data_IF_219121238958
#
_entry.id   IF_219121238958
#
_cell.length_a   1.000
_cell.length_b   1.000
_cell.length_c   1.000
_cell.angle_alpha   90.00
_cell.angle_beta   90.00
_cell.angle_gamma   90.00
#
_symmetry.space_group_name_H-M   'P 1'
#
loop_
_entity.id
_entity.type
_entity.pdbx_description
1 polymer ?
#
# COMPACT_ATOMS: atom_id res chain seq x y z
N UNK A 1 -15.52 -18.91 0.19
CA UNK A 1 -15.81 -18.41 -0.77
C UNK A 1 -14.75 -16.75 -0.73
N UNK A 2 -15.44 -15.95 0.20
CA UNK A 2 -14.11 -14.39 0.17
C UNK A 2 -12.45 -15.02 0.27
N UNK A 3 -12.43 -15.72 1.41
CA UNK A 3 -11.01 -15.99 1.86
C UNK A 3 -10.60 -16.62 0.48
N UNK A 4 -10.39 -17.27 -0.40
CA UNK A 4 -10.09 -18.22 -1.44
C UNK A 4 -9.57 -16.75 -2.54
N UNK A 5 -10.53 -15.70 -2.58
CA UNK A 5 -10.03 -14.95 -3.72
C UNK A 5 -9.17 -14.29 -3.20
N UNK A 6 -9.39 -13.55 -1.81
CA UNK A 6 -7.81 -12.95 -0.96
C UNK A 6 -6.94 -13.47 -1.87
N UNK A 7 -6.43 -14.70 -1.50
CA UNK A 7 -5.39 -15.77 -0.79
C UNK A 7 -5.31 -15.69 -2.72
N UNK A 8 -5.67 -15.63 -3.82
CA UNK A 8 -5.61 -15.94 -5.16
C UNK A 8 -5.03 -14.51 -5.60
N UNK A 9 -5.68 -13.57 -5.37
CA UNK A 9 -5.18 -12.45 -5.87
C UNK A 9 -4.04 -11.31 -5.49
N UNK A 10 -4.03 -11.99 -3.69
CA UNK A 10 -2.36 -11.52 -3.51
C UNK A 10 -1.34 -12.31 -4.50
N UNK A 11 -1.59 -13.48 -4.32
CA UNK A 11 -0.29 -14.14 -4.50
C UNK A 11 -0.69 -13.23 -6.64
N UNK A 12 -1.65 -13.60 -7.57
CA UNK A 12 -1.42 -13.22 -8.70
C UNK A 12 -0.78 -12.19 -8.63
N UNK A 13 -0.77 -10.99 -8.01
CA UNK A 13 0.05 -9.14 -7.66
C UNK A 13 1.00 -9.39 -7.37
N UNK A 14 1.51 -10.75 -7.46
CA UNK A 14 3.14 -10.95 -7.00
C UNK A 14 3.29 -9.82 -5.52
N UNK A 15 2.14 -9.47 -4.24
CA UNK A 15 2.25 -9.48 -3.58
C UNK A 15 3.17 -10.24 -2.29
N UNK A 16 2.39 -11.54 -2.36
CA UNK A 16 2.92 -12.43 -1.77
C UNK A 16 4.01 -13.20 -2.81
N UNK A 17 5.05 -13.42 -3.01
CA UNK A 17 5.93 -12.98 -1.53
C UNK A 17 6.45 -12.27 -1.54
N UNK A 18 6.45 -10.87 -2.38
CA UNK A 18 7.33 -9.82 -2.30
C UNK A 18 7.15 -8.64 -1.58
N UNK A 19 5.96 -8.71 -1.27
CA UNK A 19 5.68 -7.46 0.26
C UNK A 19 5.43 -8.28 1.27
N UNK A 20 4.69 -8.99 1.23
CA UNK A 20 4.46 -9.84 2.24
C UNK A 20 4.80 -11.44 2.27
N UNK A 21 5.03 -11.94 3.04
CA UNK A 21 5.62 -13.38 3.19
C UNK A 21 4.64 -14.59 3.18
N UNK A 22 3.34 -13.84 3.65
CA UNK A 22 1.89 -14.81 3.37
C UNK A 22 0.78 -13.96 3.40
N UNK A 23 -0.42 -14.68 2.48
CA UNK A 23 -1.52 -13.86 2.32
C UNK A 23 -2.12 -13.33 3.70
N UNK A 24 -2.66 -12.56 3.82
CA UNK A 24 -3.73 -12.06 4.97
C UNK A 24 -4.58 -13.09 4.98
N UNK A 25 -5.36 -12.95 6.50
CA UNK A 25 -6.23 -13.95 7.26
C UNK A 25 -7.53 -13.19 6.29
N UNK A 26 -7.74 -12.02 6.78
CA UNK A 26 -9.09 -11.46 6.47
C UNK A 26 -8.51 -10.01 5.17
N UNK A 27 -9.73 -9.54 4.78
CA UNK A 27 -10.07 -8.13 4.09
C UNK A 27 -10.16 -7.28 4.69
N UNK A 28 -9.20 -6.09 4.72
CA UNK A 28 -9.18 -4.87 5.08
C UNK A 28 -10.14 -3.99 4.23
N UNK A 29 -10.94 -3.40 4.86
CA UNK A 29 -11.63 -2.36 4.29
C UNK A 29 -11.40 -1.50 4.21
N UNK A 30 -11.07 -0.31 3.15
CA UNK A 30 -10.68 0.69 3.29
C UNK A 30 -11.72 1.76 2.18
N UNK A 31 -11.88 2.73 2.73
CA UNK A 31 -12.80 3.82 1.91
C UNK A 31 -12.24 5.08 2.42
N UNK A 32 -11.80 5.74 0.91
CA UNK A 32 -11.40 7.40 0.91
C UNK A 32 -12.81 7.86 0.93
N UNK A 33 -12.36 9.23 1.45
CA UNK A 33 -13.54 10.13 0.81
C UNK A 33 -14.20 10.04 -0.23
N UNK A 34 -15.44 10.26 -0.43
CA UNK A 34 -16.32 10.27 -1.68
C UNK A 34 -16.62 9.02 -1.82
N UNK A 35 -16.59 8.28 -0.97
CA UNK A 35 -17.14 6.85 -0.97
C UNK A 35 -15.98 5.34 -2.15
N UNK A 36 -15.07 6.00 -1.98
CA UNK A 36 -14.35 5.21 -2.82
C UNK A 36 -13.56 4.14 -2.30
N UNK A 37 -14.06 2.97 -2.74
CA UNK A 37 -13.44 1.61 -2.02
C UNK A 37 -12.09 0.94 -2.66
N UNK A 38 -11.22 0.65 -1.70
CA UNK A 38 -10.35 -0.15 -2.19
C UNK A 38 -10.61 -1.56 -2.72
N UNK A 39 -10.12 -2.24 -3.40
CA UNK A 39 -11.08 -3.37 -3.52
C UNK A 39 -9.88 -4.56 -4.70
N UNK A 40 -8.94 -5.12 -4.08
CA UNK A 40 -7.82 -6.41 -4.47
C UNK A 40 -7.50 -5.59 -5.55
N UNK A 41 -6.99 -4.53 -6.12
CA UNK A 41 -6.60 -4.70 -7.14
C UNK A 41 -6.88 -3.28 -8.36
N UNK A 42 -8.30 -3.19 -7.99
CA UNK A 42 -9.06 -1.72 -8.51
C UNK A 42 -7.91 -0.90 -8.73
N UNK A 43 -7.76 0.38 -9.99
CA UNK A 43 -7.39 1.31 -10.44
C UNK A 43 -8.11 2.38 -9.46
N UNK A 44 -7.38 2.93 -8.50
CA UNK A 44 -7.58 4.19 -8.12
C UNK A 44 -7.10 5.75 -8.72
N UNK A 45 -7.80 6.77 -8.98
CA UNK A 45 -7.04 7.96 -9.19
C UNK A 45 -6.19 8.64 -8.00
N UNK A 46 -5.04 9.13 -8.29
CA UNK A 46 -4.15 9.97 -7.60
C UNK A 46 -4.84 11.22 -6.63
N UNK A 47 -6.05 11.55 -7.28
CA UNK A 47 -7.24 12.71 -6.97
C UNK A 47 -8.18 11.53 -5.61
N UNK A 48 -8.57 10.61 -5.58
CA UNK A 48 -9.11 9.76 -4.67
C UNK A 48 -8.74 9.30 -3.55
N UNK A 49 -7.46 9.32 -3.74
CA UNK A 49 -6.89 8.67 -3.16
C UNK A 49 -5.80 9.94 -2.20
N UNK A 50 -6.34 10.53 -2.37
CA UNK A 50 -4.78 12.26 -1.39
C UNK A 50 -5.19 12.25 -0.40
N UNK A 51 -6.16 11.85 0.55
CA UNK A 51 -6.81 12.39 2.10
C UNK A 51 -7.03 10.69 2.34
N UNK A 52 -7.02 11.02 4.30
CA UNK A 52 -7.07 9.85 4.75
C UNK A 52 -8.39 9.02 4.66
N UNK A 53 -8.15 7.37 4.72
CA UNK A 53 -9.19 6.97 4.52
C UNK A 53 -10.06 6.11 5.91
N UNK A 54 -10.76 5.97 5.79
CA UNK A 54 -11.52 4.80 7.17
C UNK A 54 -10.84 3.18 6.52
N UNK A 55 -10.54 2.68 7.57
CA UNK A 55 -10.24 1.49 7.91
C UNK A 55 -11.13 0.79 8.82
N UNK A 56 -11.48 -0.55 7.92
CA UNK A 56 -12.14 -1.66 9.09
C UNK A 56 -11.89 -2.75 8.79
N UNK A 57 -11.50 -3.91 10.08
CA UNK A 57 -11.20 -5.21 9.65
C UNK A 57 -11.68 -5.62 11.08
N UNK A 58 -11.71 -7.28 11.53
CA UNK A 58 -11.95 -7.92 12.43
C UNK A 58 -10.94 -7.50 13.53
N UNK A 59 -11.15 -6.80 14.86
CA UNK A 59 -10.58 -6.12 15.71
C UNK A 59 -10.38 -7.50 16.33
N UNK A 60 -9.62 -7.82 17.90
CA UNK A 60 -9.34 -8.75 19.08
C UNK A 60 -9.33 -7.40 19.72
N UNK A 61 -9.99 -7.54 21.00
CA UNK A 61 -9.89 -7.15 22.33
C UNK A 61 -8.93 -7.11 22.53
N UNK A 62 -8.22 -5.92 23.31
CA UNK A 62 -7.02 -5.63 24.22
C UNK A 62 -5.36 -5.65 23.07
N UNK A 63 -5.86 -5.96 21.95
CA UNK A 63 -4.67 -5.95 21.13
C UNK A 63 -4.53 -4.80 20.11
N UNK A 64 -3.34 -4.49 20.19
CA UNK A 64 -2.41 -3.26 19.36
C UNK A 64 -2.10 -3.93 18.13
N UNK A 65 -2.78 -3.41 16.87
CA UNK A 65 -2.56 -3.30 15.73
C UNK A 65 -1.38 -2.29 14.80
N UNK A 66 -0.45 -2.73 14.07
CA UNK A 66 0.34 -1.79 13.54
C UNK A 66 -0.48 -1.46 12.07
N UNK A 67 -0.63 -0.80 11.27
CA UNK A 67 -1.41 -0.85 9.90
C UNK A 67 0.41 0.08 8.93
N UNK A 68 0.42 -0.59 7.69
CA UNK A 68 1.16 -0.40 7.54
C UNK A 68 0.66 -0.06 5.48
N UNK A 69 1.08 1.04 5.09
CA UNK A 69 0.72 1.26 3.53
C UNK A 69 2.16 2.03 3.03
N UNK A 70 2.64 0.93 2.12
CA UNK A 70 3.98 0.79 1.07
C UNK A 70 3.71 0.96 -0.21
N UNK A 71 4.71 1.07 -1.04
CA UNK A 71 4.58 1.26 -2.82
C UNK A 71 5.97 0.28 -3.17
N UNK A 72 6.00 -0.81 -3.59
CA UNK A 72 6.52 -1.54 -4.05
C UNK A 72 7.00 -1.33 -4.88
N UNK A 73 5.90 -0.69 -5.94
CA UNK A 73 6.50 -0.44 -7.83
C UNK A 73 6.89 0.93 -8.15
N UNK A 74 7.40 2.38 -7.05
CA UNK A 74 7.80 3.11 -7.41
C UNK A 74 9.12 3.34 -7.96
N UNK A 75 9.37 3.89 -8.76
CA UNK A 75 8.74 4.95 -9.58
C UNK A 75 7.82 4.21 -10.98
N UNK A 76 8.27 3.24 -10.74
CA UNK A 76 7.14 2.27 -11.99
C UNK A 76 8.19 0.96 -12.43
N UNK A 77 6.73 0.05 -12.43
CA UNK A 77 6.84 -1.19 -12.25
C UNK A 77 8.09 -1.70 -13.41
N UNK A 78 7.99 -1.41 -14.57
CA UNK A 78 8.84 -1.46 -15.78
C UNK A 78 10.47 -1.28 -15.80
N UNK A 79 10.58 -0.62 -14.22
CA UNK A 79 12.28 0.13 -13.81
C UNK A 79 12.33 -0.30 -12.46
N UNK A 80 12.26 -1.12 -11.87
CA UNK A 80 12.26 -0.81 -10.37
C UNK A 80 14.04 -0.21 -9.71
N UNK A 81 14.19 1.04 -9.86
CA UNK A 81 15.77 1.41 -9.03
C UNK A 81 15.42 2.00 -7.85
N UNK A 82 14.34 2.05 -7.23
CA UNK A 82 14.31 2.34 -5.95
C UNK A 82 13.05 1.63 -5.32
N UNK A 83 12.98 0.45 -5.39
CA UNK A 83 12.42 -0.46 -4.15
C UNK A 83 12.87 -0.06 -3.11
N UNK A 84 11.96 0.36 -2.35
CA UNK A 84 9.95 0.76 -1.55
C UNK A 84 9.85 2.27 -1.70
N UNK A 85 9.19 3.43 -2.11
CA UNK A 85 8.94 4.57 -1.73
C UNK A 85 7.74 4.37 -0.51
N UNK A 86 7.72 4.81 0.20
CA UNK A 86 6.78 5.29 1.58
C UNK A 86 5.49 6.21 1.61
N UNK A 87 4.65 6.48 1.25
CA UNK A 87 3.63 7.60 0.76
C UNK A 87 3.47 8.49 2.14
N UNK A 88 3.41 8.41 2.81
CA UNK A 88 3.06 9.08 4.14
C UNK A 88 4.98 9.64 4.50
N UNK A 89 5.57 9.54 4.07
CA UNK A 89 6.92 10.52 4.74
C UNK A 89 7.64 10.66 3.25
N UNK A 90 7.46 12.01 3.16
CA UNK A 90 8.48 12.45 2.03
C UNK A 90 10.15 13.01 2.27
N UNK A 91 10.68 12.71 3.29
CA UNK A 91 12.27 12.48 3.69
C UNK A 91 12.65 10.82 4.07
N UNK A 92 13.36 10.71 3.10
CA UNK A 92 14.61 10.42 3.22
C UNK A 92 14.23 8.47 3.32
N UNK A 93 12.77 7.84 3.09
CA UNK A 93 12.85 6.28 3.28
C UNK A 93 12.39 5.90 1.71
N UNK A 94 13.24 6.06 0.93
CA UNK A 94 13.82 4.58 -0.24
C UNK A 94 13.79 3.48 0.49
N UNK A 95 13.75 2.26 0.21
CA UNK A 95 13.66 0.83 0.49
C UNK A 95 12.90 0.24 2.08
N UNK A 96 12.18 1.03 2.24
CA UNK A 96 11.24 0.19 2.88
C UNK A 96 10.46 -1.11 2.74
N UNK A 97 10.70 -2.05 3.28
CA UNK A 97 10.45 -3.25 3.51
C UNK A 97 9.52 -3.64 4.55
N UNK A 98 8.23 -3.92 4.26
CA UNK A 98 7.58 -4.63 5.31
C UNK A 98 8.01 -5.88 5.72
N UNK A 99 8.10 -6.62 5.29
CA UNK A 99 9.26 -7.66 6.00
C UNK A 99 10.11 -7.61 7.29
N UNK A 100 11.04 -6.94 6.05
CA UNK A 100 11.83 -6.35 6.93
C UNK A 100 11.85 -5.67 8.51
N UNK A 101 10.72 -4.55 8.30
CA UNK A 101 9.85 -4.17 9.44
C UNK A 101 9.31 -5.42 10.60
N UNK A 102 8.45 -5.79 10.09
CA UNK A 102 7.67 -6.49 10.70
C UNK A 102 8.71 -7.90 11.16
N UNK A 103 9.59 -8.47 10.96
CA UNK A 103 10.96 -9.21 11.56
C UNK A 103 11.61 -8.73 12.78
N UNK A 104 12.05 -7.52 12.33
CA UNK A 104 12.76 -6.74 13.31
C UNK A 104 11.67 -6.22 14.21
N UNK A 105 11.00 -6.20 14.51
CA UNK A 105 10.24 -5.51 15.49
C UNK A 105 8.39 -6.80 16.46
N UNK A 106 8.98 -7.95 15.21
CA UNK A 106 8.56 -9.51 15.88
C UNK A 106 6.37 -9.06 15.67
N UNK A 107 6.06 -8.63 14.75
CA UNK A 107 5.10 -8.19 14.48
C UNK A 107 3.94 -9.55 14.13
N UNK A 108 4.80 -9.76 13.70
CA UNK A 108 4.41 -11.84 13.00
C UNK A 108 3.41 -11.57 11.62
N UNK A 109 2.42 -12.26 11.62
CA UNK A 109 1.70 -12.77 10.00
C UNK A 109 0.90 -11.16 10.30
N UNK A 110 0.69 -10.98 9.13
CA UNK A 110 -0.55 -10.12 8.49
C UNK A 110 -1.69 -10.49 8.87
N UNK A 111 -2.50 -9.93 9.75
CA UNK A 111 -3.99 -10.09 9.91
C UNK A 111 -4.94 -9.47 8.83
N UNK A 112 -4.77 -8.87 8.29
CA UNK A 112 -5.94 -7.98 7.37
C UNK A 112 -5.10 -7.24 6.36
N UNK A 113 -5.31 -7.36 5.10
CA UNK A 113 -4.42 -6.71 3.77
C UNK A 113 -5.38 -6.34 2.60
N UNK A 114 -5.52 -5.28 2.17
CA UNK A 114 -5.92 -5.24 0.65
C UNK A 114 -4.81 -4.37 -0.20
N UNK A 115 -4.99 -3.70 -1.28
CA UNK A 115 -4.17 -3.47 -2.54
C UNK A 115 -5.03 -2.66 -3.52
N UNK A 116 -4.53 -1.84 -4.22
CA UNK A 116 -5.34 -0.89 -4.99
C UNK A 116 -4.23 -0.63 -6.30
N UNK A 117 -4.29 0.02 -7.48
CA UNK A 117 -3.18 0.46 -8.52
C UNK A 117 -3.35 1.81 -8.49
N UNK A 118 -2.50 2.61 -8.57
CA UNK A 118 -2.42 4.38 -8.70
C UNK A 118 -2.07 4.25 -9.94
N UNK A 119 -2.87 4.65 -10.90
CA UNK A 119 -2.39 5.41 -12.16
C UNK A 119 -1.94 6.24 -12.24
N UNK A 120 -0.40 6.39 -13.13
CA UNK A 120 -0.14 7.88 -13.36
C UNK A 120 -0.80 9.23 -14.53
N UNK A 121 -1.11 9.70 -13.82
CA UNK A 121 -2.23 10.85 -14.51
C UNK A 121 -0.89 12.75 -14.59
N UNK A 122 -1.94 13.24 -15.18
CA UNK A 122 -1.45 14.83 -15.28
C UNK A 122 -1.70 15.38 -13.99
N UNK A 123 -2.16 14.95 -13.09
CA UNK A 123 -2.63 15.30 -11.75
C UNK A 123 -1.31 15.35 -11.09
N UNK A 124 -0.22 14.26 -11.32
CA UNK A 124 0.49 13.64 -10.95
C UNK A 124 2.00 14.56 -10.82
N UNK A 125 2.62 15.40 -11.70
CA UNK A 125 3.09 16.07 -11.74
C UNK A 125 2.82 17.86 -10.99
N UNK A 126 1.60 17.62 -11.08
CA UNK A 126 0.96 19.22 -10.05
C UNK A 126 1.63 19.01 -8.56
N UNK A 127 1.36 17.53 -8.39
CA UNK A 127 1.05 16.93 -7.19
C UNK A 127 2.84 16.90 -6.26
N UNK A 128 3.14 16.79 -7.21
CA UNK A 128 4.70 16.46 -6.62
C UNK A 128 5.55 17.78 -6.70
N UNK A 129 5.17 18.17 -7.41
CA UNK A 129 5.79 20.13 -7.70
C UNK A 129 5.31 21.26 -6.59
N UNK A 130 3.56 20.17 -5.54
CA UNK A 130 3.27 21.39 -4.64
C UNK A 130 3.69 20.82 -3.50
N UNK A 131 4.44 19.63 -3.28
CA UNK A 131 5.30 18.72 -2.30
C UNK A 131 6.70 19.18 -2.44
N UNK A 132 7.17 20.14 -3.21
CA UNK A 132 8.09 20.28 -3.08
C UNK A 132 9.45 19.46 -3.33
N UNK A 133 8.77 18.35 -4.12
CA UNK A 133 10.16 17.45 -4.22
C UNK A 133 10.66 17.78 -5.59
N UNK A 134 10.92 18.61 -6.48
CA UNK A 134 11.80 18.53 -7.14
C UNK A 134 13.12 19.92 -6.98
N UNK A 135 13.75 19.55 -6.05
CA UNK A 135 15.19 19.57 -7.11
C UNK A 135 15.98 18.82 -7.50
N UNK A 136 16.20 17.98 -8.56
CA UNK A 136 16.89 17.34 -9.33
C UNK A 136 16.44 15.45 -9.47
N UNK A 137 15.40 15.89 -10.68
CA UNK A 137 14.73 14.14 -11.30
C UNK A 137 14.33 14.70 -12.52
N UNK A 138 15.00 15.04 -13.66
CA UNK A 138 15.75 14.91 -15.03
C UNK A 138 16.93 14.78 -15.43
#
# INVERSE_FOLDING_TARGET
MAASELVRDFKNHKIVPDVIPVPPESLLHVTYPGEQKVNLGNILMPKQVKDCPVVQWPVEPKTFYTLCMTDPDAPSRTTPKFREWHHWSSQGRGKFSIQKFSEKYQLGIPVAGNFFQAQYDDYVPKLYRQLGQFQNAF
#
